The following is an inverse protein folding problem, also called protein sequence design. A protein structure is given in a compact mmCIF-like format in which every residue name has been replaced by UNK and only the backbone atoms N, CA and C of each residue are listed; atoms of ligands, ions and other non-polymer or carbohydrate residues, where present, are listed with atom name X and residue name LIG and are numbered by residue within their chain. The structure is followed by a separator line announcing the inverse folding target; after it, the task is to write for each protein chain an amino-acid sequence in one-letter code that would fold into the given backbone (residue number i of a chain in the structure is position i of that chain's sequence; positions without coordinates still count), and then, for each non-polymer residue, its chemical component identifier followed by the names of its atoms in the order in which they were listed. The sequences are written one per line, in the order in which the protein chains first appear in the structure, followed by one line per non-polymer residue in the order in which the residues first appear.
data_IF_188796364142
#
_entry.id   IF_188796364142
#
_cell.length_a   1.000
_cell.length_b   1.000
_cell.length_c   1.000
_cell.angle_alpha   90.00
_cell.angle_beta   90.00
_cell.angle_gamma   90.00
#
_symmetry.space_group_name_H-M   'P 1'
#
loop_
_entity.id
_entity.type
_entity.pdbx_description
1 polymer ?
#
# COMPACT_ATOMS: atom_id res chain seq x y z
N UNK A 1 8.86 5.20 2.41
CA UNK A 1 8.22 4.11 1.79
C UNK A 1 7.01 4.11 1.46
N UNK A 2 6.17 4.89 0.39
CA UNK A 2 4.53 5.21 0.68
C UNK A 2 3.94 4.02 0.04
N UNK A 3 4.62 3.37 -0.99
CA UNK A 3 4.12 2.39 -1.09
C UNK A 3 4.08 1.64 -0.38
N UNK A 4 5.02 1.05 0.43
CA UNK A 4 4.95 -0.11 1.63
C UNK A 4 3.97 0.16 2.60
N UNK A 5 4.18 1.35 3.32
CA UNK A 5 3.14 1.65 4.25
C UNK A 5 1.64 1.49 3.68
N UNK A 6 1.25 2.47 2.63
CA UNK A 6 0.18 1.80 2.36
C UNK A 6 -0.64 0.28 1.84
N UNK A 7 0.11 -0.54 1.63
CA UNK A 7 -0.02 -1.88 1.04
C UNK A 7 -0.17 -2.54 1.99
N UNK A 8 0.50 -2.05 3.43
CA UNK A 8 0.34 -2.68 4.73
C UNK A 8 -0.99 -2.67 5.42
N UNK A 9 -1.13 -1.11 5.28
CA UNK A 9 -2.66 -0.28 5.98
C UNK A 9 -3.88 -0.82 5.10
N UNK A 10 -3.49 -1.22 3.93
CA UNK A 10 -4.70 -1.92 2.97
C UNK A 10 -4.66 -3.33 3.38
N UNK A 11 -4.10 -3.81 3.34
CA UNK A 11 -4.03 -5.29 4.28
C UNK A 11 -4.61 -5.57 5.48
N UNK A 12 -4.39 -4.75 6.58
CA UNK A 12 -4.88 -4.94 7.34
C UNK A 12 -6.65 -4.10 7.59
N UNK A 13 -6.68 -3.50 6.70
CA UNK A 13 -8.16 -2.93 6.14
C UNK A 13 -8.94 -4.25 6.00
N UNK A 14 -8.41 -4.91 4.88
CA UNK A 14 -9.08 -6.31 4.21
C UNK A 14 -9.29 -7.43 5.21
N UNK A 15 -7.86 -7.61 6.19
CA UNK A 15 -8.02 -9.11 7.09
C UNK A 15 -9.27 -7.87 8.08
N UNK A 16 -9.45 -6.76 8.60
CA UNK A 16 -10.40 -6.43 9.84
C UNK A 16 -12.05 -6.14 9.22
N UNK A 17 -12.17 -5.39 7.74
CA UNK A 17 -13.05 -5.54 7.49
C UNK A 17 -13.53 -6.38 6.36
N UNK A 18 -14.62 -7.65 6.67
CA UNK A 18 -14.98 -8.40 5.68
C UNK A 18 -15.90 -7.65 4.60
N UNK A 19 -16.43 -6.69 4.76
CA UNK A 19 -17.36 -6.08 3.43
C UNK A 19 -17.21 -5.46 3.04
N UNK A 20 -16.97 -5.85 1.51
CA UNK A 20 -16.05 -4.51 0.42
C UNK A 20 -16.47 -3.60 0.45
N UNK A 21 -18.03 -3.36 0.32
CA UNK A 21 -18.62 -1.52 0.02
C UNK A 21 -18.10 -0.91 1.23
N UNK A 22 -17.67 -1.59 2.26
CA UNK A 22 -17.09 -0.62 3.57
C UNK A 22 -15.11 -0.55 3.11
N UNK A 23 -15.21 -1.44 3.16
CA UNK A 23 -13.65 -1.36 2.76
C UNK A 23 -12.77 -0.47 1.74
N UNK A 24 -13.78 -0.17 0.87
CA UNK A 24 -13.41 0.38 -0.45
C UNK A 24 -13.13 2.10 0.03
N UNK A 25 -14.46 2.76 0.73
CA UNK A 25 -14.14 4.05 1.12
C UNK A 25 -13.02 4.39 1.99
N UNK A 26 -13.24 3.13 2.85
CA UNK A 26 -12.54 2.88 4.41
C UNK A 26 -10.51 3.37 3.81
N UNK A 27 -10.47 2.51 2.33
CA UNK A 27 -8.92 2.70 2.03
C UNK A 27 -8.83 3.75 1.45
N UNK A 28 -9.62 4.53 0.98
CA UNK A 28 -9.72 5.81 -0.12
C UNK A 28 -9.47 6.55 0.83
N UNK A 29 -9.98 6.53 2.27
CA UNK A 29 -10.04 8.22 2.97
C UNK A 29 -8.42 7.35 3.98
N UNK A 30 -8.24 6.63 3.89
CA UNK A 30 -7.10 5.85 5.08
C UNK A 30 -5.78 6.34 3.79
N UNK A 31 -5.91 6.32 2.56
CA UNK A 31 -4.71 6.66 1.89
C UNK A 31 -4.51 8.75 1.80
N UNK A 32 -5.70 9.39 1.60
CA UNK A 32 -5.63 10.56 2.16
C UNK A 32 -4.87 10.55 3.40
N UNK A 33 -5.54 10.25 4.26
CA UNK A 33 -5.20 10.37 5.91
C UNK A 33 -3.32 10.11 6.20
N UNK A 34 -3.15 8.72 5.92
CA UNK A 34 -1.69 7.98 5.32
C UNK A 34 -0.72 9.45 4.59
N UNK A 35 -0.95 9.90 3.85
CA UNK A 35 -0.48 11.27 3.28
C UNK A 35 -0.19 11.83 4.12
N UNK A 36 -1.34 12.42 4.95
CA UNK A 36 -0.69 13.59 5.83
C UNK A 36 0.08 13.48 7.17
N UNK A 37 0.66 12.25 7.29
CA UNK A 37 2.10 11.78 7.76
C UNK A 37 3.25 12.21 7.03
N UNK A 38 4.42 12.98 7.53
CA UNK A 38 5.81 12.66 7.61
C UNK A 38 6.31 11.32 7.07
N UNK A 39 6.53 11.26 5.30
CA UNK A 39 7.23 10.05 4.68
C UNK A 39 7.99 10.03 4.00
N UNK A 40 9.14 9.89 3.54
CA UNK A 40 9.93 9.37 2.79
C UNK A 40 9.27 8.47 1.74
N UNK A 41 9.94 9.43 0.54
CA UNK A 41 9.33 8.43 -1.20
C UNK A 41 9.97 8.23 -1.84
N UNK A 42 10.05 7.95 -2.63
CA UNK A 42 11.15 7.14 -4.16
C UNK A 42 11.09 8.84 -4.79
N UNK A 43 10.16 9.54 -4.87
CA UNK A 43 10.54 10.71 -5.24
C UNK A 43 11.27 12.01 -4.62
N UNK A 44 11.69 11.98 -3.64
CA UNK A 44 12.18 12.54 -2.37
C UNK A 44 13.54 12.71 -2.93
N UNK A 45 14.26 14.26 -3.07
CA UNK A 45 15.15 14.60 -4.27
C UNK A 45 15.47 13.73 -5.43
N UNK A 46 14.25 13.78 -6.19
CA UNK A 46 14.52 13.56 -7.75
C UNK A 46 14.68 14.32 -8.79
N UNK A 47 15.31 15.59 -8.50
CA UNK A 47 15.94 16.50 -9.75
C UNK A 47 17.40 15.40 -9.69
N UNK A 48 17.98 15.17 -8.52
CA UNK A 48 19.10 14.60 -8.10
C UNK A 48 19.15 13.08 -8.84
N UNK A 49 18.13 12.43 -9.06
CA UNK A 49 18.37 10.97 -9.05
C UNK A 49 17.83 10.41 -10.99
N UNK A 50 18.93 9.67 -11.32
CA UNK A 50 19.09 9.12 -12.70
C UNK A 50 17.30 8.21 -12.63
N UNK A 51 17.09 8.61 -13.87
CA UNK A 51 15.62 7.50 -13.89
C UNK A 51 15.78 5.94 -13.59
N UNK A 52 16.89 5.29 -13.80
CA UNK A 52 17.09 4.07 -13.54
C UNK A 52 17.02 4.04 -11.67
N UNK A 53 17.69 4.46 -11.20
CA UNK A 53 17.60 4.89 -10.04
C UNK A 53 15.87 5.00 -9.32
N UNK A 54 15.56 6.07 -9.55
CA UNK A 54 14.22 6.20 -9.49
C UNK A 54 13.06 5.30 -9.71
N UNK A 55 13.46 4.30 -10.79
CA UNK A 55 12.47 2.61 -11.26
C UNK A 55 13.29 1.76 -10.24
N UNK A 56 14.38 1.85 -9.96
CA UNK A 56 15.20 0.25 -9.03
C UNK A 56 14.24 1.23 -7.56
N UNK A 57 14.44 2.04 -7.43
CA UNK A 57 13.62 2.42 -5.39
C UNK A 57 12.30 1.81 -5.89
N UNK A 58 11.42 2.75 -6.55
CA UNK A 58 10.08 2.28 -6.89
C UNK A 58 9.58 1.22 -7.09
N UNK A 59 10.56 0.48 -7.83
CA UNK A 59 10.10 -1.31 -7.99
C UNK A 59 10.00 -1.84 -6.63
N UNK A 60 11.60 -1.47 -6.08
CA UNK A 60 11.89 -2.30 -4.80
C UNK A 60 10.88 -1.62 -3.37
N UNK A 61 10.53 -0.77 -3.49
CA UNK A 61 9.33 0.02 -2.42
C UNK A 61 8.30 -0.80 -2.55
N UNK A 62 7.29 -1.03 -3.90
CA UNK A 62 5.77 -1.74 -4.26
C UNK A 62 6.36 -3.12 -4.02
N UNK A 63 7.87 -3.72 -4.57
CA UNK A 63 7.72 -5.47 -4.33
C UNK A 63 7.89 -5.46 -2.90
N UNK A 64 8.44 -5.22 -2.36
CA UNK A 64 8.28 -5.05 -0.71
C UNK A 64 7.11 -4.58 0.00
N UNK A 65 6.19 -4.03 -0.15
CA UNK A 65 4.72 -3.48 0.03
C UNK A 65 4.57 -4.91 0.05
N UNK A 66 4.20 -5.25 -1.43
CA UNK A 66 3.23 -6.81 -1.85
C UNK A 66 4.07 -7.86 -0.60
N UNK A 67 5.53 -8.07 -0.60
CA UNK A 67 5.82 -9.67 0.14
C UNK A 67 5.39 -9.10 1.36
N UNK A 68 5.66 -7.86 2.44
CA UNK A 68 5.23 -7.61 3.53
C UNK A 68 4.08 -8.21 4.14
N UNK A 69 2.86 -7.31 3.06
CA UNK A 69 1.20 -7.79 3.23
C UNK A 69 1.10 -8.66 3.07
N UNK A 70 1.69 -9.66 2.30
CA UNK A 70 1.33 -10.97 1.93
C UNK A 70 1.77 -11.84 3.07
N UNK A 71 3.10 -11.26 3.73
CA UNK A 71 3.48 -11.89 4.85
C UNK A 71 2.48 -11.45 6.29
N UNK A 72 2.02 -10.89 6.43
CA UNK A 72 1.24 -10.18 7.30
C UNK A 72 -0.21 -11.02 6.85
N UNK A 73 -0.41 -11.24 5.86
CA UNK A 73 -2.01 -11.68 5.99
C UNK A 73 -1.77 -13.21 6.04
N UNK A 74 -1.03 -13.72 5.79
CA UNK A 74 -0.13 -15.38 6.23
C UNK A 74 -0.17 -15.96 7.32
N UNK A 75 0.53 -14.85 8.03
CA UNK A 75 0.83 -15.00 9.63
C UNK A 75 -0.51 -14.39 10.77
N UNK A 76 -0.79 -13.73 10.24
CA UNK A 76 -1.44 -13.00 11.12
C UNK A 76 -3.15 -12.87 11.39
N UNK A 77 -3.78 -12.92 9.51
CA UNK A 77 -4.69 -12.61 9.18
C UNK A 77 -5.58 -14.17 7.99
N UNK A 78 -4.46 -15.31 8.18
CA UNK A 78 -4.86 -16.58 7.30
C UNK A 78 -6.12 -16.61 6.58
N UNK A 79 -7.06 -16.51 6.84
CA UNK A 79 -8.47 -16.43 6.84
C UNK A 79 -8.78 -15.57 5.89
N UNK A 80 -8.75 -14.62 5.63
CA UNK A 80 -8.34 -13.32 4.58
C UNK A 80 -8.56 -13.85 3.03
N UNK A 81 -9.24 -13.93 2.62
CA UNK A 81 -9.38 -13.43 1.19
C UNK A 81 -8.42 -13.33 0.31
N UNK A 82 -7.65 -13.59 -0.07
CA UNK A 82 -6.54 -13.20 -1.01
C UNK A 82 -6.36 -12.48 -1.89
N UNK A 83 -7.47 -12.88 -2.68
CA UNK A 83 -8.21 -11.77 -3.86
C UNK A 83 -8.74 -10.33 -3.77
N UNK A 84 -9.41 -10.41 -2.33
CA UNK A 84 -10.14 -9.37 -1.74
C UNK A 84 -9.35 -8.35 -1.31
N UNK A 85 -8.58 -9.16 -0.52
CA UNK A 85 -7.09 -7.85 -0.25
C UNK A 85 -6.41 -7.41 -0.87
N UNK A 86 -5.92 -8.12 -2.09
CA UNK A 86 -5.43 -7.65 -3.32
C UNK A 86 -5.68 -6.93 -3.36
N UNK A 87 -7.42 -6.85 -3.79
CA UNK A 87 -7.91 -5.55 -4.19
C UNK A 87 -7.93 -4.18 -3.31
N UNK A 88 -8.15 -4.34 -2.42
CA UNK A 88 -7.77 -3.37 -1.28
C UNK A 88 -6.55 -2.65 -0.97
N UNK A 89 -5.78 -3.33 -1.13
CA UNK A 89 -4.45 -3.31 -1.26
C UNK A 89 -3.44 -2.30 -2.37
N UNK A 90 -4.49 -2.43 -3.54
CA UNK A 90 -4.49 -1.98 -5.15
C UNK A 90 -4.98 -0.53 -4.69
N UNK A 91 -6.30 -0.60 -3.95
CA UNK A 91 -6.72 0.82 -4.03
C UNK A 91 -6.44 1.38 -2.42
N UNK A 92 -5.66 0.72 -1.60
CA UNK A 92 -5.26 1.81 -0.48
C UNK A 92 -4.06 2.71 -1.21
N UNK A 93 -3.22 1.99 -2.16
CA UNK A 93 -1.80 2.60 -2.63
C UNK A 93 -2.15 3.23 -3.53
N UNK A 94 -3.00 3.18 -4.62
CA UNK A 94 -3.30 3.97 -5.84
C UNK A 94 -5.07 5.14 -5.75
N UNK A 95 -5.55 4.93 -4.99
CA UNK A 95 -6.68 5.51 -4.79
C UNK A 95 -6.79 7.18 -5.61
N UNK A 96 -5.62 7.57 -5.11
CA UNK A 96 -5.40 9.55 -5.04
C UNK A 96 -3.83 9.27 -6.07
N UNK A 97 -2.89 8.55 -6.60
CA UNK A 97 -2.16 9.28 -7.31
C UNK A 97 -1.90 10.45 -8.25
N UNK A 98 -1.77 11.30 -7.38
CA UNK A 98 -1.59 12.96 -8.15
C UNK A 98 0.02 13.08 -8.82
#
# INVERSE_FOLDING_TARGET
MTATSHAIIGAVIAAKISNPILAIPIAIFSHIAADAFPHWDTGTHKPNKSRRRFFLETLVDVTTGFILSYAVLQFIAPSTNLLYAFMIIIIMAFAISS
#
